data_IF_499459421991
#
_entry.id   IF_499459421991
#
_cell.length_a   1.000
_cell.length_b   1.000
_cell.length_c   1.000
_cell.angle_alpha   90.00
_cell.angle_beta   90.00
_cell.angle_gamma   90.00
#
_symmetry.space_group_name_H-M   'P 1'
#
loop_
_entity.id
_entity.type
_entity.pdbx_description
1 polymer ?
#
# COMPACT_ATOMS: atom_id res chain seq x y z
N UNK A 1 5.12 -12.24 12.83
CA UNK A 1 5.67 -11.25 12.12
C UNK A 1 6.50 -10.15 12.70
N UNK A 2 7.58 -9.89 11.84
CA UNK A 2 8.72 -8.86 12.62
C UNK A 2 7.92 -7.99 12.87
N UNK A 3 8.17 -6.89 13.81
CA UNK A 3 7.02 -5.95 14.52
C UNK A 3 7.65 -4.72 13.29
N UNK A 4 8.88 -4.51 12.92
CA UNK A 4 8.91 -3.66 12.18
C UNK A 4 8.62 -3.39 10.50
N UNK A 5 8.44 -4.92 10.06
CA UNK A 5 7.60 -4.69 9.50
C UNK A 5 6.02 -4.61 9.65
N UNK A 6 5.21 -5.10 10.47
CA UNK A 6 3.88 -4.51 10.71
C UNK A 6 3.51 -3.32 11.10
N UNK A 7 4.39 -2.55 11.52
CA UNK A 7 4.41 -1.20 11.65
C UNK A 7 4.14 -0.35 10.56
N UNK A 8 5.02 -0.96 9.67
CA UNK A 8 5.44 -0.18 7.92
C UNK A 8 4.01 -0.37 7.13
N UNK A 9 3.32 -1.83 7.57
CA UNK A 9 2.40 -1.92 6.75
C UNK A 9 0.70 -1.73 7.62
N UNK A 10 0.85 -1.38 8.61
CA UNK A 10 -0.31 -1.21 9.03
C UNK A 10 -0.92 0.21 8.61
N UNK A 11 -0.16 1.43 8.39
CA UNK A 11 -0.98 2.52 7.76
C UNK A 11 -1.56 2.13 6.65
N UNK A 12 -0.59 1.13 5.26
CA UNK A 12 -0.75 0.94 4.30
C UNK A 12 -2.68 0.07 4.06
N UNK A 13 -2.37 -1.22 4.92
CA UNK A 13 -3.88 -1.93 5.06
C UNK A 13 -4.65 -1.13 5.52
N UNK A 14 -4.51 0.22 6.32
CA UNK A 14 -6.12 0.54 6.93
C UNK A 14 -6.15 1.69 5.44
N UNK A 15 -5.05 1.83 4.41
CA UNK A 15 -5.90 2.57 3.17
C UNK A 15 -6.77 1.57 2.62
N UNK A 16 -6.44 0.87 2.81
CA UNK A 16 -6.86 -0.24 1.72
C UNK A 16 -8.28 -0.90 2.45
N UNK A 17 -8.64 -0.80 3.66
CA UNK A 17 -9.83 -1.22 4.47
C UNK A 17 -10.54 0.24 4.34
N UNK A 18 -10.17 1.39 4.55
CA UNK A 18 -10.95 2.77 4.70
C UNK A 18 -11.31 2.85 2.99
N UNK A 19 -10.83 2.35 1.71
CA UNK A 19 -11.07 3.02 0.81
C UNK A 19 -12.39 1.76 0.31
N UNK A 20 -12.33 0.50 0.75
CA UNK A 20 -13.10 -0.29 0.42
C UNK A 20 -12.43 -1.42 -0.47
N UNK A 21 -10.86 -1.49 -0.64
CA UNK A 21 -10.25 -2.32 -1.83
C UNK A 21 -10.14 -3.98 -0.81
N UNK A 22 -9.79 -4.66 -1.66
CA UNK A 22 -9.18 -5.81 -1.17
C UNK A 22 -8.61 -5.89 -0.08
N UNK A 23 -8.59 -6.68 0.91
CA UNK A 23 -7.83 -6.79 2.06
C UNK A 23 -6.65 -8.23 1.80
N UNK A 24 -5.60 -8.20 1.93
CA UNK A 24 -4.98 -9.69 2.08
C UNK A 24 -4.70 -10.32 3.41
N UNK A 25 -4.69 -11.84 2.86
CA UNK A 25 -4.11 -12.36 3.66
C UNK A 25 -2.82 -12.02 3.77
N UNK A 26 -2.25 -11.42 5.12
CA UNK A 26 -0.96 -11.24 5.40
C UNK A 26 -0.44 -12.59 6.57
N UNK A 27 0.88 -13.25 5.84
CA UNK A 27 1.16 -14.24 6.45
C UNK A 27 2.45 -13.92 6.66
N UNK A 28 3.50 -14.67 7.97
CA UNK A 28 4.81 -14.05 8.08
C UNK A 28 5.03 -15.43 7.19
N UNK A 29 6.17 -15.24 6.06
CA UNK A 29 7.10 -16.56 5.58
C UNK A 29 8.43 -14.78 5.46
N UNK A 30 9.33 -16.41 5.48
CA UNK A 30 10.63 -15.69 5.17
C UNK A 30 10.94 -16.18 4.15
N UNK A 31 10.84 -15.89 3.05
CA UNK A 31 11.37 -15.99 1.34
C UNK A 31 12.58 -15.36 0.88
N UNK A 32 13.47 -14.50 2.09
CA UNK A 32 14.86 -14.24 1.71
C UNK A 32 15.88 -14.39 2.09
N UNK A 33 17.08 -14.67 2.05
CA UNK A 33 17.96 -14.81 3.63
C UNK A 33 18.86 -13.49 3.55
N UNK A 34 18.85 -12.33 2.52
CA UNK A 34 19.51 -11.24 2.67
C UNK A 34 19.22 -10.44 3.97
N UNK A 35 20.15 -10.78 4.56
CA UNK A 35 20.50 -9.52 5.81
C UNK A 35 19.89 -8.45 6.34
N UNK A 36 19.09 -8.19 7.59
CA UNK A 36 18.40 -6.68 7.29
C UNK A 36 16.92 -6.95 6.75
N UNK A 37 16.44 -7.44 5.78
CA UNK A 37 15.86 -7.81 5.33
C UNK A 37 14.37 -8.44 5.49
N UNK A 38 13.17 -8.00 6.24
CA UNK A 38 12.29 -8.72 6.70
C UNK A 38 11.12 -8.56 5.41
N UNK A 39 10.27 -9.61 5.38
CA UNK A 39 9.44 -10.49 4.64
C UNK A 39 8.23 -10.74 5.02
N UNK A 40 7.45 -10.91 3.79
CA UNK A 40 6.11 -11.82 4.43
C UNK A 40 5.10 -11.72 3.18
N UNK A 41 4.21 -12.98 3.04
CA UNK A 41 3.38 -12.80 1.98
C UNK A 41 1.61 -12.15 2.32
N UNK A 42 2.05 -11.88 1.25
CA UNK A 42 0.31 -10.82 0.79
C UNK A 42 -0.47 -11.87 -0.02
N UNK A 43 -1.61 -12.66 0.36
CA UNK A 43 -2.48 -13.82 -0.50
C UNK A 43 -3.56 -12.92 -0.73
N UNK A 44 -4.12 -13.27 -2.14
CA UNK A 44 -5.38 -12.84 -2.19
C UNK A 44 -6.27 -13.85 -2.13
N UNK A 45 -7.72 -13.36 -2.57
CA UNK A 45 -8.97 -14.51 -2.39
C UNK A 45 -8.54 -15.97 -3.14
N UNK A 46 -7.84 -15.50 -4.13
CA UNK A 46 -7.69 -16.67 -5.63
C UNK A 46 -6.93 -17.37 -4.76
N UNK A 47 -5.86 -17.13 -3.71
CA UNK A 47 -4.99 -17.94 -3.13
C UNK A 47 -3.40 -17.70 -4.17
N UNK A 48 -3.51 -16.91 -4.91
CA UNK A 48 -2.29 -16.29 -5.36
C UNK A 48 -1.33 -15.13 -4.44
N UNK A 49 -0.35 -15.61 -4.15
CA UNK A 49 0.36 -14.47 -3.41
C UNK A 49 1.69 -13.54 -3.99
N UNK A 50 1.81 -12.63 -3.58
CA UNK A 50 2.86 -11.51 -3.76
C UNK A 50 3.77 -11.76 -2.25
N UNK A 51 5.15 -11.39 -2.79
CA UNK A 51 5.91 -11.39 -1.82
C UNK A 51 5.92 -9.82 -1.17
N UNK A 52 6.14 -9.45 0.06
CA UNK A 52 6.53 -7.93 0.37
C UNK A 52 7.89 -7.73 1.24
N UNK A 53 8.49 -6.73 1.48
CA UNK A 53 9.64 -7.39 2.22
C UNK A 53 10.17 -5.46 2.67
N UNK A 54 10.57 -5.13 3.65
CA UNK A 54 11.42 -3.86 4.01
C UNK A 54 12.97 -4.29 5.18
N UNK A 55 13.21 -3.12 4.74
CA UNK A 55 15.06 -3.43 5.27
C UNK A 55 14.19 -2.46 6.87
N UNK A 56 15.19 -3.55 7.77
CA UNK A 56 15.07 -2.98 8.95
C UNK A 56 15.92 -1.70 9.17
N UNK A 57 16.68 -1.44 8.64
CA UNK A 57 17.75 -0.40 9.03
C UNK A 57 17.25 0.94 8.48
N UNK A 58 16.22 1.09 7.48
CA UNK A 58 15.49 2.24 6.85
C UNK A 58 14.43 2.73 7.92
N UNK A 59 14.50 4.08 8.04
CA UNK A 59 13.61 4.93 9.37
C UNK A 59 12.20 4.28 8.42
N UNK A 60 11.39 4.85 9.80
CA UNK A 60 9.86 4.31 9.33
C UNK A 60 9.43 4.91 8.62
N UNK A 61 9.15 5.81 7.93
CA UNK A 61 8.74 6.44 6.86
C UNK A 61 8.81 6.08 5.34
N UNK A 62 10.57 5.94 5.63
CA UNK A 62 11.11 4.88 4.45
C UNK A 62 10.21 3.71 4.13
N UNK A 63 10.44 2.91 5.24
CA UNK A 63 9.64 1.22 4.90
C UNK A 63 8.18 1.37 4.83
N UNK A 64 7.26 2.55 5.10
CA UNK A 64 6.10 2.74 5.44
C UNK A 64 5.58 2.89 3.06
N UNK A 65 6.48 3.70 2.98
CA UNK A 65 6.67 4.53 1.57
C UNK A 65 7.03 3.29 0.55
N UNK A 66 7.96 2.32 1.02
CA UNK A 66 8.75 0.83 0.32
C UNK A 66 7.20 0.33 0.03
N UNK A 67 6.95 -0.55 1.23
CA UNK A 67 5.59 -1.34 1.64
C UNK A 67 4.58 -0.82 0.93
N UNK A 68 4.29 0.59 0.90
CA UNK A 68 2.97 1.11 -0.19
C UNK A 68 3.35 0.80 -1.11
N UNK A 69 4.11 0.92 -1.49
CA UNK A 69 4.91 0.99 -3.27
C UNK A 69 4.28 -0.50 -3.69
N UNK A 70 4.55 -1.48 -2.78
CA UNK A 70 4.44 -3.10 -3.26
C UNK A 70 2.95 -3.42 -2.78
N UNK A 71 2.56 -3.17 -1.65
CA UNK A 71 0.66 -2.96 -1.97
C UNK A 71 0.16 -2.89 -2.94
N UNK A 72 0.48 -1.56 -3.17
CA UNK A 72 -0.17 -0.79 -4.21
C UNK A 72 -0.36 -1.68 -5.24
N UNK A 73 0.83 -2.26 -5.55
CA UNK A 73 0.82 -3.34 -7.07
C UNK A 73 -0.08 -4.87 -6.67
N UNK A 74 0.31 -5.38 -5.54
CA UNK A 74 -0.77 -6.08 -4.73
C UNK A 74 -2.65 -5.47 -4.92
N UNK A 75 -2.72 -4.71 -4.55
CA UNK A 75 -4.17 -3.88 -5.02
C UNK A 75 -4.58 -3.97 -6.19
N UNK A 76 -3.60 -3.90 -7.09
CA UNK A 76 -4.21 -3.28 -8.45
C UNK A 76 -4.31 -4.93 -9.40
N UNK A 77 -3.56 -6.01 -8.74
CA UNK A 77 -3.97 -7.29 -9.27
C UNK A 77 -4.93 -7.33 -8.56
N UNK A 78 -5.44 -7.85 -7.13
CA UNK A 78 -6.50 -8.05 -6.89
C UNK A 78 -7.96 -7.46 -7.08
N UNK A 79 -7.94 -6.31 -7.54
CA UNK A 79 -8.80 -5.37 -7.59
C UNK A 79 -9.22 -6.03 -9.36
N UNK A 80 -8.65 -6.09 -10.40
CA UNK A 80 -8.40 -6.62 -11.71
C UNK A 80 -8.90 -8.05 -11.34
N UNK A 81 -8.34 -9.02 -10.73
CA UNK A 81 -9.13 -10.20 -10.45
C UNK A 81 -10.54 -10.28 -10.26
N UNK A 82 -10.97 -9.09 -9.38
CA UNK A 82 -12.43 -9.16 -8.68
C UNK A 82 -13.12 -8.31 -9.89
N UNK A 83 -12.76 -8.09 -10.84
CA UNK A 83 -13.48 -7.73 -11.87
C UNK A 83 -14.12 -5.84 -11.68
N UNK A 84 -12.90 -5.13 -10.91
CA UNK A 84 -13.17 -4.07 -10.83
C UNK A 84 -12.32 -3.40 -10.95
N UNK A 85 -12.63 -2.18 -11.52
CA UNK A 85 -11.87 -0.74 -11.67
C UNK A 85 -10.77 -1.01 -10.95
N UNK A 86 -9.47 -1.52 -11.49
CA UNK A 86 -8.01 -1.55 -11.35
C UNK A 86 -7.01 -0.27 -10.96
N UNK A 87 -7.28 0.90 -10.18
CA UNK A 87 -6.91 2.17 -10.15
C UNK A 87 -6.68 2.12 -8.23
N UNK A 88 -5.85 2.15 -7.78
CA UNK A 88 -5.88 2.42 -6.71
C UNK A 88 -4.39 2.67 -6.07
N UNK A 89 -4.35 3.87 -5.21
CA UNK A 89 -5.28 4.34 -4.46
C UNK A 89 -5.51 5.53 -5.64
N UNK A 90 -6.89 5.73 -6.32
CA UNK A 90 -7.73 6.73 -7.03
C UNK A 90 -7.03 8.37 -6.66
N UNK A 91 -6.45 8.73 -7.69
CA UNK A 91 -6.36 10.15 -7.35
C UNK A 91 -7.62 11.35 -7.67
N UNK A 92 -7.73 11.87 -6.39
CA UNK A 92 -9.35 12.54 -6.09
C UNK A 92 -9.41 13.83 -7.69
N UNK A 93 -8.14 14.29 -8.18
CA UNK A 93 -8.03 15.32 -9.06
C UNK A 93 -8.37 14.52 -10.28
N UNK A 94 -8.00 13.69 -10.54
CA UNK A 94 -8.09 12.75 -11.91
C UNK A 94 -8.32 11.56 -11.71
N UNK A 95 -10.13 11.27 -11.35
CA UNK A 95 -10.32 10.38 -10.81
C UNK A 95 -10.61 9.18 -12.32
N UNK A 96 -10.55 7.92 -12.33
CA UNK A 96 -10.11 7.29 -13.33
C UNK A 96 -9.11 7.20 -14.30
N UNK A 97 -8.10 7.81 -13.66
CA UNK A 97 -7.20 8.36 -14.66
C UNK A 97 -6.06 7.52 -14.67
N UNK A 98 -5.16 8.32 -13.55
CA UNK A 98 -4.13 7.00 -12.87
C UNK A 98 -3.96 7.21 -11.08
N UNK A 99 -3.19 6.14 -11.04
CA UNK A 99 -3.25 5.94 -8.72
C UNK A 99 -2.79 7.04 -8.62
N UNK A 100 -2.69 7.21 -7.04
CA UNK A 100 -1.19 7.76 -6.66
C UNK A 100 -0.08 7.02 -6.24
N UNK A 101 0.60 7.72 -6.14
CA UNK A 101 1.91 7.35 -5.69
C UNK A 101 2.32 7.40 -4.57
N UNK A 102 3.10 6.03 -3.90
CA UNK A 102 3.84 6.35 -2.65
C UNK A 102 5.26 7.11 -2.70
N UNK A 103 5.50 8.05 -2.11
CA UNK A 103 6.65 8.83 -1.80
C UNK A 103 6.79 9.79 -0.67
N UNK A 104 8.27 9.64 -0.72
CA UNK A 104 8.72 10.76 0.69
C UNK A 104 8.49 11.96 0.51
N UNK A 105 7.81 12.79 1.48
CA UNK A 105 7.44 14.45 1.46
C UNK A 105 7.61 14.96 3.17
N UNK A 106 8.97 15.67 2.52
CA UNK A 106 8.94 15.98 4.04
C UNK A 106 9.38 14.83 5.28
N UNK A 107 10.13 13.82 5.01
CA UNK A 107 10.30 12.70 6.07
C UNK A 107 9.27 12.13 6.16
N UNK A 108 8.26 12.11 5.53
CA UNK A 108 7.11 11.29 5.77
C UNK A 108 6.24 10.37 4.57
N UNK A 109 5.87 9.34 4.47
CA UNK A 109 5.15 8.97 3.69
C UNK A 109 4.08 9.38 2.77
N UNK A 110 3.81 9.74 1.83
CA UNK A 110 2.25 10.61 1.57
C UNK A 110 2.16 9.83 -0.12
N UNK A 111 0.70 9.63 -0.26
CA UNK A 111 0.25 9.40 -1.59
C UNK A 111 0.36 10.59 -2.44
N UNK A 112 0.99 10.83 -3.30
CA UNK A 112 1.14 11.93 -3.98
C UNK A 112 0.37 11.91 -5.54
N UNK A 113 -0.07 12.92 -6.13
CA UNK A 113 -0.26 12.63 -7.63
C UNK A 113 1.06 13.18 -8.13
N UNK A 114 1.11 11.91 -9.06
CA UNK A 114 2.15 11.87 -9.84
C UNK A 114 2.14 12.86 -11.14
N UNK A 115 1.04 13.33 -11.49
CA UNK A 115 0.71 14.38 -12.85
C UNK A 115 1.48 16.00 -12.12
N UNK A 116 0.79 16.16 -11.14
CA UNK A 116 1.27 17.37 -10.63
C UNK A 116 2.29 17.44 -9.36
N UNK A 117 2.72 16.66 -8.66
CA UNK A 117 3.82 16.15 -7.58
C UNK A 117 3.13 16.64 -6.85
N UNK A 118 2.06 17.14 -6.33
CA UNK A 118 1.59 17.56 -5.28
C UNK A 118 1.23 16.12 -4.35
N UNK A 119 1.39 16.17 -3.00
CA UNK A 119 0.75 15.32 -2.15
C UNK A 119 -0.20 15.71 -1.46
N UNK A 120 -1.33 14.59 -1.78
CA UNK A 120 -2.54 14.35 -1.62
C UNK A 120 -3.07 14.09 0.14
N UNK A 121 -2.61 12.57 0.65
CA UNK A 121 -2.63 13.11 1.99
C UNK A 121 -1.41 11.98 2.36
N UNK A 122 -1.00 12.00 3.53
CA UNK A 122 -0.04 11.08 4.57
C UNK A 122 -0.48 9.09 4.01
N UNK A 123 0.18 8.42 4.00
CA UNK A 123 0.26 7.20 3.84
C UNK A 123 -0.53 6.45 5.29
N UNK A 124 -1.76 6.16 5.32
CA UNK A 124 -2.58 6.00 6.28
C UNK A 124 -3.90 6.81 6.79
N UNK A 125 -3.51 7.60 5.67
CA UNK A 125 -4.85 8.74 5.85
C UNK A 125 -5.78 8.79 4.75
N UNK A 126 -5.56 7.87 3.82
CA UNK A 126 -6.74 7.49 2.62
C UNK A 126 -8.61 7.69 3.22
N UNK A 127 -8.63 8.88 2.01
CA UNK A 127 -10.22 8.84 2.79
C UNK A 127 -10.97 8.04 2.05
N UNK A 128 -12.01 7.65 2.97
CA UNK A 128 -13.05 6.44 2.72
C UNK A 128 -13.91 6.61 1.33
N UNK A 129 -14.72 5.89 1.11
CA UNK A 129 -15.52 6.33 -0.22
C UNK A 129 -16.65 7.77 -0.14
N UNK A 130 -16.10 8.29 -1.32
CA UNK A 130 -17.28 9.11 -1.28
C UNK A 130 -18.64 9.39 -0.88
N UNK A 131 -19.35 8.14 -0.73
CA UNK A 131 -20.69 8.20 -0.04
C UNK A 131 -20.12 7.74 0.99
N UNK A 132 -19.24 8.17 1.94
CA UNK A 132 -19.43 8.06 3.24
C UNK A 132 -19.72 9.88 3.67
N UNK A 133 -19.64 10.66 2.66
CA UNK A 133 -19.77 12.42 3.07
C UNK A 133 -20.46 12.42 2.98
N UNK A 134 -20.56 13.18 3.54
CA UNK A 134 -21.97 14.24 3.31
C UNK A 134 -23.09 14.28 3.30
#
# INVERSE_FOLDING_TARGET
MDSALSEALAPVLRDLENSGAPLPDVRDLQWSDVPGQMTAMLYGADGSGQGVSAMAGEPLPDRIASVADQVQEWAVEALWHAGRPATWPECPGHPGSHPLAAQLRDHRAAWTCPQTGNPICLVGQLAGPKTARF
#
